data_IF_848472804040
#
_entry.id   IF_848472804040
#
_cell.length_a   1.000
_cell.length_b   1.000
_cell.length_c   1.000
_cell.angle_alpha   90.00
_cell.angle_beta   90.00
_cell.angle_gamma   90.00
#
_symmetry.space_group_name_H-M   'P 1'
#
loop_
_entity.id
_entity.type
_entity.pdbx_description
1 polymer ?
#
# COMPACT_ATOMS: atom_id res chain seq x y z
N UNK A 1 13.98 31.20 13.22
CA UNK A 1 13.81 30.69 11.81
C UNK A 1 13.82 29.26 11.52
N UNK A 2 11.89 28.53 11.68
CA UNK A 2 12.24 27.22 11.73
C UNK A 2 12.08 27.08 10.44
N UNK A 3 13.29 26.00 10.05
CA UNK A 3 13.85 25.73 8.68
C UNK A 3 12.64 24.71 8.24
N UNK A 4 11.69 25.29 7.59
CA UNK A 4 11.26 24.46 6.06
C UNK A 4 12.08 23.78 5.75
N UNK A 5 12.30 22.21 6.26
CA UNK A 5 12.80 21.47 5.45
C UNK A 5 11.35 21.55 4.04
N UNK A 6 11.80 21.35 3.15
CA UNK A 6 10.92 21.69 1.85
C UNK A 6 10.97 20.35 1.46
N UNK A 7 9.78 19.62 1.39
CA UNK A 7 9.34 18.38 1.55
C UNK A 7 9.69 18.10 -0.26
N UNK A 8 10.24 18.19 -0.88
CA UNK A 8 10.68 18.41 -2.18
C UNK A 8 10.68 17.23 -2.39
N UNK A 9 10.76 15.86 -2.48
CA UNK A 9 10.53 14.67 -2.40
C UNK A 9 9.62 14.17 -1.96
N UNK A 10 8.34 14.38 -1.35
CA UNK A 10 7.02 13.65 -1.63
C UNK A 10 6.45 13.25 -2.62
N UNK A 11 7.43 11.91 -3.05
CA UNK A 11 7.12 11.00 -4.24
C UNK A 11 5.95 10.40 -3.41
N UNK A 12 5.15 10.48 -4.55
CA UNK A 12 4.13 8.89 -4.09
C UNK A 12 4.61 7.44 -4.24
N UNK A 13 4.94 7.66 -2.72
CA UNK A 13 5.84 6.06 -2.07
C UNK A 13 4.86 5.04 -2.47
N UNK A 14 5.24 4.45 -3.64
CA UNK A 14 4.29 3.14 -4.11
C UNK A 14 5.47 2.20 -4.22
N UNK A 15 5.46 1.22 -3.16
CA UNK A 15 5.71 -0.03 -2.84
C UNK A 15 5.36 -0.89 -3.35
N UNK A 16 6.50 -2.20 -3.46
CA UNK A 16 5.77 -3.46 -4.05
C UNK A 16 5.06 -4.25 -2.80
N UNK A 17 4.31 -4.68 -3.00
CA UNK A 17 3.68 -5.44 -1.44
C UNK A 17 3.70 -7.26 -1.91
N UNK A 18 4.60 -7.90 -1.43
CA UNK A 18 4.93 -9.22 -1.44
C UNK A 18 3.99 -10.19 -0.65
N UNK A 19 2.63 -10.07 -0.88
CA UNK A 19 2.06 -11.03 -0.21
C UNK A 19 1.85 -12.36 -1.09
N UNK A 20 1.62 -13.39 -0.32
CA UNK A 20 1.50 -14.28 -0.81
C UNK A 20 0.04 -14.54 -1.90
N UNK A 21 0.00 -14.92 -3.30
CA UNK A 21 -0.91 -15.11 -3.78
C UNK A 21 -1.33 -13.80 -5.36
N UNK A 22 -0.85 -12.61 -4.13
CA UNK A 22 -0.72 -11.21 -4.65
C UNK A 22 0.47 -10.74 -5.29
N UNK A 23 1.53 -11.37 -5.01
CA UNK A 23 2.81 -10.44 -5.15
C UNK A 23 3.15 -9.99 -6.27
N UNK A 24 2.33 -10.67 -7.54
CA UNK A 24 3.30 -10.15 -8.82
C UNK A 24 2.60 -9.21 -9.08
N UNK A 25 2.13 -8.37 -9.17
CA UNK A 25 1.71 -6.67 -9.09
C UNK A 25 1.11 -5.80 -8.35
N UNK A 26 1.12 -6.43 -6.87
CA UNK A 26 0.37 -5.70 -5.78
C UNK A 26 1.67 -4.58 -5.39
N UNK A 27 0.41 -3.53 -5.12
CA UNK A 27 1.43 -2.32 -4.79
C UNK A 27 0.59 -1.30 -3.35
N UNK A 28 1.29 -0.81 -2.88
CA UNK A 28 0.52 0.26 -1.80
C UNK A 28 1.35 1.72 -1.80
N UNK A 29 0.99 2.28 -1.29
CA UNK A 29 1.79 3.62 -1.24
C UNK A 29 0.46 5.34 0.07
N UNK A 30 0.97 6.01 -0.31
CA UNK A 30 0.13 7.16 0.21
C UNK A 30 0.07 8.07 -1.31
N UNK A 31 -1.15 8.60 -1.38
CA UNK A 31 -1.84 9.06 -2.18
C UNK A 31 -1.45 10.66 -1.67
N UNK A 32 -0.92 11.87 -1.85
CA UNK A 32 -0.74 12.61 -1.25
C UNK A 32 -2.00 13.92 -1.55
N UNK A 33 -2.47 13.41 -3.21
CA UNK A 33 -3.41 14.81 -3.70
C UNK A 33 -4.63 14.44 -2.71
N UNK A 34 -5.00 13.40 -2.64
CA UNK A 34 -6.40 12.37 -1.87
C UNK A 34 -6.25 12.78 -0.51
N UNK A 35 -4.78 12.37 0.01
CA UNK A 35 -4.00 12.50 1.55
C UNK A 35 -4.53 10.81 2.19
N UNK A 36 -4.78 10.05 1.32
CA UNK A 36 -5.18 8.67 1.91
C UNK A 36 -3.72 7.76 1.55
N UNK A 37 -3.69 6.88 2.25
CA UNK A 37 -3.00 5.44 2.17
C UNK A 37 -3.60 4.85 0.80
N UNK A 38 -3.48 3.92 -0.45
CA UNK A 38 -3.73 2.80 -0.85
C UNK A 38 -3.36 2.12 -1.71
N UNK A 39 -4.09 0.76 -1.99
CA UNK A 39 -3.76 -0.18 -2.02
C UNK A 39 -4.09 -0.77 -3.39
N UNK A 40 -3.47 -1.73 -4.65
CA UNK A 40 -4.05 -1.88 -5.57
C UNK A 40 -3.39 -3.75 -5.69
N UNK A 41 -4.15 -4.48 -5.38
CA UNK A 41 -4.07 -5.98 -5.34
C UNK A 41 -4.45 -7.03 -6.56
N UNK A 42 -3.94 -6.89 -7.42
CA UNK A 42 -4.70 -8.12 -8.66
C UNK A 42 -3.73 -9.16 -8.18
N UNK A 43 -5.08 -10.27 -8.10
CA UNK A 43 -4.78 -11.93 -8.03
C UNK A 43 -3.80 -12.06 -9.05
N UNK A 44 -2.51 -13.26 -8.39
CA UNK A 44 -1.66 -13.75 -9.34
C UNK A 44 -2.27 -14.45 -10.19
N UNK A 45 -1.95 -14.60 -11.42
CA UNK A 45 -2.72 -15.30 -12.94
C UNK A 45 -3.60 -14.47 -13.37
N UNK A 46 -4.07 -13.09 -13.02
CA UNK A 46 -5.03 -12.51 -13.26
C UNK A 46 -4.48 -11.12 -14.45
N UNK A 47 -4.78 -10.83 -15.55
CA UNK A 47 -4.19 -9.91 -16.38
C UNK A 47 -4.22 -8.66 -15.71
N UNK A 48 -3.57 -7.40 -15.89
CA UNK A 48 -3.51 -6.09 -15.40
C UNK A 48 -4.63 -5.41 -16.26
N UNK A 49 -5.42 -6.38 -17.53
CA UNK A 49 -6.26 -5.67 -18.07
C UNK A 49 -7.61 -5.70 -17.52
N UNK A 50 -8.07 -6.90 -16.55
CA UNK A 50 -8.88 -6.92 -15.86
C UNK A 50 -8.97 -6.01 -14.76
N UNK A 51 -8.32 -5.28 -14.60
CA UNK A 51 -7.47 -4.80 -13.06
C UNK A 51 -7.58 -4.81 -11.82
N UNK A 52 -7.58 -3.97 -10.43
CA UNK A 52 -7.27 -4.99 -9.43
C UNK A 52 -8.45 -5.79 -8.84
N UNK A 53 -7.70 -6.90 -8.34
CA UNK A 53 -9.20 -7.83 -7.63
C UNK A 53 -9.51 -6.89 -6.47
N UNK A 54 -8.43 -6.03 -5.87
CA UNK A 54 -8.83 -5.36 -4.70
C UNK A 54 -8.11 -3.97 -4.77
N UNK A 55 -9.20 -2.58 -5.01
CA UNK A 55 -8.15 -1.74 -4.69
C UNK A 55 -9.12 -1.00 -3.80
N UNK A 56 -8.17 -0.41 -2.47
CA UNK A 56 -8.20 -0.20 -1.98
C UNK A 56 -8.20 1.59 -2.25
N UNK A 57 -8.85 2.41 -2.14
CA UNK A 57 -8.98 3.83 -2.46
C UNK A 57 -10.09 4.57 -2.22
N UNK A 58 -10.64 5.95 -1.62
CA UNK A 58 -11.82 6.77 -1.59
C UNK A 58 -12.36 6.73 -3.01
N UNK A 59 -11.65 6.80 -4.06
CA UNK A 59 -12.70 6.54 -5.42
C UNK A 59 -13.06 5.26 -5.92
N UNK A 60 -13.08 4.50 -5.32
CA UNK A 60 -13.53 3.00 -5.48
C UNK A 60 -14.36 2.60 -4.40
N UNK A 61 -14.80 3.49 -3.59
CA UNK A 61 -15.87 3.10 -2.18
C UNK A 61 -15.08 2.80 -0.99
N UNK A 62 -13.68 2.92 -0.88
CA UNK A 62 -13.24 2.72 0.78
C UNK A 62 -13.41 4.35 1.36
N UNK A 63 -13.60 4.04 2.50
CA UNK A 63 -13.24 5.41 3.43
C UNK A 63 -11.69 6.04 3.49
N UNK A 64 -11.27 7.13 3.69
CA UNK A 64 -9.41 7.54 3.55
C UNK A 64 -9.15 7.05 4.47
N UNK A 65 -7.86 6.68 4.09
CA UNK A 65 -7.27 5.47 4.60
C UNK A 65 -6.08 6.52 5.47
N UNK A 66 -5.72 6.84 6.73
CA UNK A 66 -5.02 7.44 7.35
C UNK A 66 -3.60 7.27 7.73
N UNK A 67 -3.81 5.89 8.01
CA UNK A 67 -2.89 5.07 8.81
C UNK A 67 -2.59 3.54 8.33
N UNK A 68 -0.93 3.15 8.11
CA UNK A 68 -0.32 2.02 7.28
C UNK A 68 -1.40 0.90 8.08
N UNK A 69 -2.03 0.87 9.42
CA UNK A 69 -2.73 -0.16 10.28
C UNK A 69 -3.80 -0.45 9.73
N UNK A 70 -4.44 0.72 9.41
CA UNK A 70 -5.84 1.16 8.74
C UNK A 70 -5.82 -0.33 7.14
N UNK A 71 -4.86 0.70 6.58
CA UNK A 71 -4.48 0.02 5.34
C UNK A 71 -4.46 -1.42 5.46
N UNK A 72 -3.99 -1.86 6.27
CA UNK A 72 -3.61 -3.62 6.67
C UNK A 72 -4.60 -4.21 6.93
N UNK A 73 -5.51 -3.58 7.69
CA UNK A 73 -6.56 -4.57 8.39
C UNK A 73 -7.57 -4.56 6.73
N UNK A 74 -7.43 -3.18 6.40
CA UNK A 74 -8.46 -3.29 4.65
C UNK A 74 -8.15 -4.32 3.88
N UNK A 75 -6.44 -4.63 3.81
CA UNK A 75 -6.26 -5.92 2.68
C UNK A 75 -6.33 -6.80 3.43
N UNK A 76 -5.96 -7.51 4.89
CA UNK A 76 -6.52 -8.61 5.15
C UNK A 76 -7.93 -8.87 4.82
N UNK A 77 -8.62 -8.16 5.09
CA UNK A 77 -10.08 -8.12 4.70
C UNK A 77 -10.48 -8.62 3.89
N UNK A 78 -10.22 -7.90 2.66
CA UNK A 78 -10.16 -8.13 1.59
C UNK A 78 -9.68 -9.11 0.58
N UNK A 79 -8.61 -9.37 0.76
CA UNK A 79 -8.00 -10.80 0.62
C UNK A 79 -7.88 -12.16 1.23
N UNK A 80 -8.72 -11.29 2.48
CA UNK A 80 -8.76 -13.23 3.39
C UNK A 80 -7.58 -13.39 3.70
N UNK A 81 -6.36 -12.56 3.30
CA UNK A 81 -4.91 -13.11 4.08
C UNK A 81 -4.59 -12.85 6.06
N UNK A 82 -4.08 -13.07 6.62
CA UNK A 82 -4.00 -13.31 7.71
C UNK A 82 -3.40 -12.02 8.06
N UNK A 83 -3.71 -11.22 9.31
CA UNK A 83 -3.00 -10.26 9.75
C UNK A 83 -1.40 -9.67 9.90
N UNK A 84 -1.13 -11.06 9.97
CA UNK A 84 0.18 -10.91 10.58
C UNK A 84 0.55 -11.22 9.18
N UNK A 85 0.78 -11.65 7.75
CA UNK A 85 1.44 -11.79 6.63
C UNK A 85 1.49 -10.49 5.98
N UNK A 86 0.22 -9.82 6.11
CA UNK A 86 -0.10 -8.56 5.33
C UNK A 86 1.24 -7.70 6.39
N UNK A 87 0.97 -7.81 7.61
CA UNK A 87 1.86 -6.88 8.45
C UNK A 87 3.47 -7.23 8.36
N UNK A 88 3.88 -8.70 7.97
CA UNK A 88 5.33 -8.74 7.50
C UNK A 88 5.38 -8.01 5.98
N UNK A 89 4.56 -8.46 4.91
CA UNK A 89 4.60 -8.05 3.42
C UNK A 89 4.67 -6.29 3.73
N UNK A 90 3.91 -5.37 4.17
CA UNK A 90 3.81 -4.02 4.43
C UNK A 90 5.36 -3.14 5.06
N UNK A 91 5.92 -4.43 6.18
CA UNK A 91 6.98 -4.29 6.56
C UNK A 91 8.57 -4.24 5.52
N UNK A 92 7.96 -5.38 4.91
CA UNK A 92 9.07 -5.54 3.65
C UNK A 92 9.19 -5.15 2.60
N UNK A 93 8.01 -4.14 2.52
CA UNK A 93 7.63 -3.78 1.09
C UNK A 93 9.12 -2.58 0.96
N UNK A 94 9.41 -2.73 -0.50
CA UNK A 94 10.64 -2.26 -0.98
C UNK A 94 9.80 -1.23 -2.13
N UNK A 95 10.24 0.13 -2.35
CA UNK A 95 10.17 0.71 -3.52
C UNK A 95 11.30 0.34 -4.98
N UNK A 96 10.61 0.87 -5.89
CA UNK A 96 11.11 0.34 -7.19
C UNK A 96 12.61 0.56 -6.98
N UNK A 97 13.33 1.43 -5.94
CA UNK A 97 14.21 1.50 -6.40
C UNK A 97 14.81 0.00 -5.46
N UNK A 98 14.44 -0.49 -4.68
CA UNK A 98 14.71 -1.27 -3.50
C UNK A 98 14.84 -0.63 -2.02
N UNK A 99 14.13 0.70 -1.95
CA UNK A 99 14.50 1.30 -0.49
C UNK A 99 13.16 0.87 0.20
N UNK A 100 13.25 0.47 1.72
CA UNK A 100 11.94 -0.25 2.34
C UNK A 100 11.47 1.13 2.92
N UNK A 101 10.16 0.51 2.46
CA UNK A 101 8.88 1.29 3.36
C UNK A 101 9.24 2.11 4.56
N UNK A 102 9.29 3.74 4.60
CA UNK A 102 9.00 4.40 5.57
C UNK A 102 8.43 4.42 6.83
N UNK A 103 7.21 3.53 6.37
CA UNK A 103 6.11 3.51 7.27
C UNK A 103 6.12 2.17 7.60
N UNK A 104 6.67 2.16 8.95
CA UNK A 104 6.82 0.32 9.76
C UNK A 104 5.21 0.43 10.78
N UNK A 105 4.86 -0.34 10.66
CA UNK A 105 4.09 -1.37 11.79
C UNK A 105 4.40 -1.57 12.61
N UNK A 106 4.25 -0.89 13.67
CA UNK A 106 4.95 -1.70 15.07
C UNK A 106 3.80 -2.68 15.42
N UNK A 107 4.29 -3.39 15.99
CA UNK A 107 3.68 -4.65 15.96
C UNK A 107 3.14 -4.82 17.66
#
# INVERSE_FOLDING_TARGET
MREKVAMEGAGNGMWALVLPGWESLSTWGYDSGIGSFFAQLPRNGNSDDDGPDVWITPGAGFPVVTSPAQLQALIASSTGTATADVTSAMNHAVDRQGAPAHYRLTV
#
